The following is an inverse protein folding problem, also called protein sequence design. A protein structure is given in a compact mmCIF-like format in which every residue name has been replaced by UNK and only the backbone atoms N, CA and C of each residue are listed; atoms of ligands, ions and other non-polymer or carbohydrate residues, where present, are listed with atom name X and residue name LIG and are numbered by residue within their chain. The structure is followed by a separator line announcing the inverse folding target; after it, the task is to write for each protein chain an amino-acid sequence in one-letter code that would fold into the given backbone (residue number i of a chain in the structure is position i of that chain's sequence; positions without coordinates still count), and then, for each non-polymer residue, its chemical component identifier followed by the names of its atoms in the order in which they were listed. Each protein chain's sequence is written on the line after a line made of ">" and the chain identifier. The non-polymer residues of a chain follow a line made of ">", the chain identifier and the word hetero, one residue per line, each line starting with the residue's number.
data_IF_412197314391
#
_entry.id   IF_412197314391
#
_cell.length_a   1.000
_cell.length_b   1.000
_cell.length_c   1.000
_cell.angle_alpha   90.00
_cell.angle_beta   90.00
_cell.angle_gamma   90.00
#
_symmetry.space_group_name_H-M   'P 1'
#
loop_
_entity.id
_entity.type
_entity.pdbx_description
1 polymer ?
#
# COMPACT_ATOMS: atom_id res chain seq x y z
N UNK A 1 46.96 17.47 23.28
CA UNK A 1 47.11 16.38 22.03
C UNK A 1 45.48 15.49 22.44
N UNK A 2 44.29 16.61 22.55
CA UNK A 2 43.07 16.15 23.18
C UNK A 2 42.16 16.08 22.25
N UNK A 3 42.02 16.61 20.81
CA UNK A 3 41.21 16.39 20.00
C UNK A 3 41.07 15.12 19.49
N UNK A 4 42.24 14.13 19.04
CA UNK A 4 42.52 13.08 18.32
C UNK A 4 41.84 12.01 19.86
N UNK A 5 41.83 12.26 20.72
CA UNK A 5 40.69 11.13 21.74
C UNK A 5 39.42 11.32 21.85
N UNK A 6 39.14 12.73 21.67
CA UNK A 6 37.74 12.97 21.35
C UNK A 6 37.15 12.20 20.73
N UNK A 7 38.28 12.22 19.06
CA UNK A 7 37.48 11.26 17.68
C UNK A 7 37.41 10.03 18.10
N UNK A 8 38.28 9.72 19.34
CA UNK A 8 38.27 8.18 19.75
C UNK A 8 37.11 8.07 20.48
N UNK A 9 36.75 8.51 21.42
CA UNK A 9 35.31 8.43 22.02
C UNK A 9 34.15 8.27 21.05
N UNK A 10 34.01 8.84 19.96
CA UNK A 10 32.85 8.80 19.19
C UNK A 10 32.86 7.09 18.77
N UNK A 11 33.81 6.29 18.73
CA UNK A 11 34.03 4.66 18.80
C UNK A 11 33.29 3.71 20.12
N UNK A 12 33.30 5.10 21.03
CA UNK A 12 32.82 4.24 22.07
C UNK A 12 31.16 3.76 21.99
N UNK A 13 31.52 2.19 22.79
CA UNK A 13 29.70 1.47 22.82
C UNK A 13 28.54 2.53 22.80
N UNK A 14 29.12 3.22 24.15
CA UNK A 14 27.56 4.68 24.65
C UNK A 14 27.75 5.38 23.19
N UNK A 15 28.60 5.87 22.41
CA UNK A 15 28.21 7.03 21.16
C UNK A 15 27.53 5.76 20.02
N UNK A 16 27.90 4.53 19.91
CA UNK A 16 27.50 3.73 19.15
C UNK A 16 26.78 3.14 19.49
N UNK A 17 26.03 3.00 20.58
CA UNK A 17 24.90 2.44 20.88
C UNK A 17 23.48 2.50 20.24
N UNK A 18 23.33 4.55 20.03
CA UNK A 18 22.44 5.00 19.49
C UNK A 18 21.81 4.97 17.62
N UNK A 19 23.53 3.91 17.19
CA UNK A 19 23.29 3.42 15.91
C UNK A 19 22.68 2.28 15.82
N UNK A 20 21.53 2.21 15.23
CA UNK A 20 20.71 1.40 14.97
C UNK A 20 21.79 0.57 13.78
N UNK A 21 21.97 -0.21 14.38
CA UNK A 21 22.72 -1.01 13.66
C UNK A 21 22.54 -1.67 12.11
N UNK A 22 22.85 -0.98 11.19
CA UNK A 22 22.83 -0.72 10.15
C UNK A 22 23.35 -2.66 8.80
N UNK A 23 23.51 -3.39 9.95
CA UNK A 23 24.06 -5.13 9.73
C UNK A 23 21.84 -5.52 9.44
N UNK A 24 21.80 -4.72 7.97
CA UNK A 24 21.22 -6.11 7.04
C UNK A 24 20.18 -6.49 8.24
N UNK A 25 19.52 -5.54 7.73
CA UNK A 25 17.49 -6.49 7.71
C UNK A 25 18.11 -7.46 6.32
N UNK A 26 18.53 -8.35 5.52
CA UNK A 26 18.22 -9.26 5.32
C UNK A 26 16.60 -10.12 5.29
N UNK A 27 15.56 -8.82 5.01
CA UNK A 27 14.55 -9.75 4.62
C UNK A 27 14.13 -10.77 3.65
N UNK A 28 15.03 -11.88 3.86
CA UNK A 28 15.07 -12.75 3.13
C UNK A 28 13.44 -13.20 2.53
N UNK A 29 12.19 -12.70 3.17
CA UNK A 29 10.76 -12.40 2.91
C UNK A 29 10.47 -12.12 1.68
N UNK A 30 10.81 -12.31 0.79
CA UNK A 30 10.52 -11.60 -0.50
C UNK A 30 10.11 -12.15 -2.17
N UNK A 31 10.16 -13.99 -1.60
CA UNK A 31 10.16 -15.00 -2.60
C UNK A 31 8.96 -15.95 -2.38
N UNK A 32 8.67 -16.31 -0.88
CA UNK A 32 8.16 -17.41 -0.23
C UNK A 32 6.46 -16.67 -0.81
N UNK A 33 6.30 -15.12 -0.68
CA UNK A 33 4.83 -14.73 -1.37
C UNK A 33 4.40 -14.69 -2.92
N UNK A 34 5.44 -14.98 -3.60
CA UNK A 34 5.63 -14.94 -5.11
C UNK A 34 4.91 -16.13 -5.65
N UNK A 35 4.70 -17.30 -5.06
CA UNK A 35 4.12 -18.85 -5.86
C UNK A 35 3.48 -19.62 -4.90
N UNK A 36 3.03 -19.18 -3.85
CA UNK A 36 1.70 -19.97 -3.08
C UNK A 36 1.19 -19.26 -2.41
N UNK A 37 -0.25 -18.67 -3.14
CA UNK A 37 -1.58 -18.56 -2.50
C UNK A 37 -3.04 -18.73 -3.75
N UNK A 38 -3.86 -19.41 -3.08
CA UNK A 38 -4.95 -19.49 -3.81
C UNK A 38 -5.23 -18.23 -4.09
N UNK A 39 -6.19 -17.75 -4.96
CA UNK A 39 -6.86 -16.72 -4.92
C UNK A 39 -7.95 -16.00 -4.34
N UNK A 40 -7.45 -15.77 -2.68
CA UNK A 40 -8.23 -15.13 -2.06
C UNK A 40 -8.90 -13.42 -2.52
N UNK A 41 -10.33 -13.23 -1.91
CA UNK A 41 -10.85 -12.09 -2.24
C UNK A 41 -9.58 -10.96 -1.80
N UNK A 42 -9.28 -10.58 -2.60
CA UNK A 42 -8.47 -9.01 -2.03
C UNK A 42 -8.74 -7.24 -2.13
N UNK A 43 -8.68 -6.39 -1.13
CA UNK A 43 -9.45 -5.00 -1.68
C UNK A 43 -8.68 -4.78 -2.80
N UNK A 44 -9.06 -4.23 -3.48
CA UNK A 44 -8.68 -3.20 -4.88
C UNK A 44 -9.32 -1.70 -4.69
N UNK A 45 -8.44 -0.85 -5.01
CA UNK A 45 -8.98 0.65 -5.06
C UNK A 45 -9.90 0.78 -6.30
N UNK A 46 -10.48 1.30 -6.75
CA UNK A 46 -11.31 1.67 -7.93
C UNK A 46 -11.81 3.48 -7.72
N UNK A 47 -11.42 3.82 -9.21
CA UNK A 47 -11.66 5.25 -8.93
C UNK A 47 -12.04 5.50 -10.30
N UNK A 48 -13.80 6.48 -10.65
CA UNK A 48 -13.78 6.40 -11.89
C UNK A 48 -12.93 7.11 -13.06
N UNK A 49 -13.03 7.11 -14.06
CA UNK A 49 -12.29 8.15 -15.20
C UNK A 49 -11.97 9.69 -14.82
N UNK A 50 -13.50 10.16 -14.29
CA UNK A 50 -13.59 11.44 -14.25
C UNK A 50 -13.19 12.13 -12.82
N UNK A 51 -13.00 11.07 -11.46
CA UNK A 51 -12.56 10.60 -10.50
C UNK A 51 -13.37 11.27 -9.28
N UNK A 52 -14.81 11.50 -9.80
CA UNK A 52 -15.81 11.77 -9.20
C UNK A 52 -16.28 10.29 -8.13
N UNK A 53 -16.29 9.31 -8.59
CA UNK A 53 -16.36 7.94 -7.17
C UNK A 53 -14.88 7.34 -7.32
N UNK A 54 -15.06 6.69 -6.16
CA UNK A 54 -14.15 6.35 -5.69
C UNK A 54 -14.66 4.95 -4.34
N UNK A 55 -14.20 3.80 -5.13
CA UNK A 55 -14.62 2.83 -4.22
C UNK A 55 -13.53 1.93 -4.38
N UNK A 56 -13.77 1.18 -2.89
CA UNK A 56 -13.19 -0.43 -2.30
C UNK A 56 -13.93 -1.33 -2.85
N UNK A 57 -13.12 -2.25 -3.86
CA UNK A 57 -13.78 -3.32 -4.51
C UNK A 57 -13.35 -5.01 -3.83
N UNK A 58 -14.15 -5.70 -3.44
CA UNK A 58 -13.49 -6.92 -2.87
C UNK A 58 -13.61 -7.79 -4.10
N UNK A 59 -12.40 -8.24 -4.80
CA UNK A 59 -12.33 -9.26 -6.36
C UNK A 59 -11.09 -10.42 -5.73
N UNK A 60 -11.32 -11.36 -6.31
CA UNK A 60 -10.71 -12.76 -6.37
C UNK A 60 -9.43 -12.48 -7.56
N UNK A 61 -9.69 -11.77 -8.65
CA UNK A 61 -8.85 -11.43 -9.70
C UNK A 61 -9.80 -10.37 -10.39
N UNK A 62 -9.20 -10.03 -11.65
CA UNK A 62 -9.33 -9.29 -12.68
C UNK A 62 -10.48 -9.56 -12.95
N UNK A 63 -10.71 -10.89 -13.72
CA UNK A 63 -11.98 -10.84 -14.11
C UNK A 63 -13.52 -10.31 -13.31
N UNK A 64 -13.42 -11.17 -12.01
CA UNK A 64 -14.13 -11.03 -11.31
C UNK A 64 -14.11 -9.19 -10.63
N UNK A 65 -12.80 -8.89 -10.51
CA UNK A 65 -13.00 -7.22 -10.33
C UNK A 65 -13.80 -6.45 -11.79
N UNK A 66 -13.44 -6.85 -13.09
CA UNK A 66 -14.45 -6.40 -14.15
C UNK A 66 -15.47 -6.20 -13.94
N UNK A 67 -15.77 -7.12 -13.70
CA UNK A 67 -17.91 -7.92 -13.58
C UNK A 67 -18.21 -6.77 -12.25
N UNK A 68 -18.07 -6.91 -11.43
CA UNK A 68 -18.01 -5.41 -9.92
C UNK A 68 -18.28 -4.57 -10.57
N UNK A 69 -17.02 -4.24 -10.94
CA UNK A 69 -17.08 -2.59 -11.49
C UNK A 69 -17.92 -2.07 -12.80
N UNK A 70 -18.56 -3.07 -13.69
CA UNK A 70 -19.51 -2.77 -14.36
C UNK A 70 -20.58 -2.76 -13.70
N UNK A 71 -20.94 -3.63 -13.15
CA UNK A 71 -22.46 -3.37 -11.81
C UNK A 71 -22.28 -2.03 -11.09
N UNK A 72 -21.06 -1.94 -10.08
CA UNK A 72 -20.92 -0.90 -9.63
C UNK A 72 -20.89 0.28 -9.86
N UNK A 73 -20.61 1.06 -11.52
CA UNK A 73 -20.38 1.98 -11.96
C UNK A 73 -22.04 2.10 -12.90
N UNK A 74 -22.92 1.06 -12.76
CA UNK A 74 -24.08 1.27 -13.58
C UNK A 74 -25.27 1.67 -12.61
N UNK A 75 -24.66 0.91 -11.29
CA UNK A 75 -25.52 1.77 -10.06
C UNK A 75 -25.34 3.29 -9.87
N UNK A 76 -24.13 3.61 -9.86
CA UNK A 76 -23.99 5.19 -9.95
C UNK A 76 -24.22 6.62 -10.89
N UNK A 77 -24.71 5.65 -12.00
CA UNK A 77 -25.62 6.48 -13.01
C UNK A 77 -27.09 6.17 -13.16
N UNK A 78 -27.89 6.03 -11.87
CA UNK A 78 -28.99 6.43 -11.69
C UNK A 78 -30.01 7.36 -10.96
N UNK A 79 -28.84 8.22 -10.16
CA UNK A 79 -29.40 9.18 -9.55
C UNK A 79 -29.12 10.63 -9.57
N UNK A 80 -29.09 10.74 -11.20
CA UNK A 80 -28.70 12.21 -11.64
C UNK A 80 -29.57 12.96 -12.68
N UNK A 81 -31.08 12.18 -12.43
CA UNK A 81 -32.14 13.11 -13.08
C UNK A 81 -33.61 12.66 -12.26
N UNK A 82 -33.57 13.65 -11.22
CA UNK A 82 -34.60 14.18 -10.32
C UNK A 82 -34.25 15.70 -9.53
N UNK A 83 -34.27 16.48 -10.06
CA UNK A 83 -34.78 17.50 -9.53
C UNK A 83 -34.53 18.68 -10.28
N UNK A 84 -35.47 19.32 -11.91
CA UNK A 84 -35.67 20.18 -12.14
C UNK A 84 -37.51 20.24 -12.94
N UNK A 85 -38.36 20.89 -12.22
CA UNK A 85 -39.70 20.99 -12.49
C UNK A 85 -40.29 20.39 -12.12
N UNK A 86 -40.73 21.21 -10.93
CA UNK A 86 -42.26 21.20 -11.07
C UNK A 86 -42.83 22.47 -9.85
#
# INVERSE_FOLDING_TARGET
>A
MDYAMKSLSLLSPASLSKCVTASVSASASMTQQLLVGTPRPKPFRVTSADRSVKKGIMADGLRDLLNKVRRTVEEEGGMKEKEEGA
#
